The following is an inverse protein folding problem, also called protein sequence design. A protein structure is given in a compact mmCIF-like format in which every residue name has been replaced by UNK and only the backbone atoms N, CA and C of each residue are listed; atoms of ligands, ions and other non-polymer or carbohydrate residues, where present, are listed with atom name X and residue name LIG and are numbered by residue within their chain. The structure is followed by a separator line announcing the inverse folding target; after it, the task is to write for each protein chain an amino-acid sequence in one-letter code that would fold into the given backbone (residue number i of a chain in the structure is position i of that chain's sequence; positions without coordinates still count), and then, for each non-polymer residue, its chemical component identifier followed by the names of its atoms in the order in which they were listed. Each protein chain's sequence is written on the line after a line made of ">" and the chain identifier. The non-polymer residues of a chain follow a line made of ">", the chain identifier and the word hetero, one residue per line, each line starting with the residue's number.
data_IF_550764245780
#
_entry.id   IF_550764245780
#
_cell.length_a   1.000
_cell.length_b   1.000
_cell.length_c   1.000
_cell.angle_alpha   90.00
_cell.angle_beta   90.00
_cell.angle_gamma   90.00
#
_symmetry.space_group_name_H-M   'P 1'
#
loop_
_entity.id
_entity.type
_entity.pdbx_description
1 polymer ?
#
# COMPACT_ATOMS: atom_id res chain seq x y z
N UNK A 1 -33.12 -24.82 -15.47
CA UNK A 1 -32.09 -24.86 -15.75
C UNK A 1 -30.94 -24.24 -15.42
N UNK A 2 -30.62 -24.00 -14.00
CA UNK A 2 -29.98 -22.63 -13.19
C UNK A 2 -28.44 -22.48 -14.36
N UNK A 3 -28.72 -20.50 -15.14
CA UNK A 3 -28.09 -20.22 -15.42
C UNK A 3 -27.12 -19.78 -14.04
N UNK A 4 -25.45 -20.02 -14.43
CA UNK A 4 -24.51 -19.67 -13.87
C UNK A 4 -23.91 -17.88 -13.91
N UNK A 5 -24.80 -17.49 -13.03
CA UNK A 5 -24.54 -15.95 -12.62
C UNK A 5 -23.04 -16.16 -12.74
N UNK A 6 -21.99 -15.83 -12.96
CA UNK A 6 -20.18 -15.31 -12.94
C UNK A 6 -20.34 -14.29 -12.24
N UNK A 7 -20.00 -14.68 -11.08
CA UNK A 7 -19.01 -13.34 -9.99
C UNK A 7 -18.77 -12.83 -10.73
N UNK A 8 -18.92 -11.57 -10.99
CA UNK A 8 -17.52 -10.39 -11.76
C UNK A 8 -17.82 -9.36 -10.38
N UNK A 9 -17.22 -10.37 -9.50
CA UNK A 9 -16.39 -9.61 -8.43
C UNK A 9 -15.32 -9.54 -7.83
N UNK A 10 -13.93 -9.48 -9.72
CA UNK A 10 -12.93 -9.15 -9.68
C UNK A 10 -12.42 -8.48 -10.80
N UNK A 11 -12.93 -7.28 -10.73
CA UNK A 11 -12.63 -6.22 -11.52
C UNK A 11 -12.05 -4.68 -10.81
N UNK A 12 -11.35 -5.22 -9.70
CA UNK A 12 -10.59 -4.62 -8.98
C UNK A 12 -9.53 -3.50 -9.58
N UNK A 13 -9.81 -3.18 -10.99
CA UNK A 13 -8.82 -2.47 -11.61
C UNK A 13 -7.55 -1.64 -10.98
N UNK A 14 -6.20 -2.36 -11.45
CA UNK A 14 -5.04 -2.01 -11.62
C UNK A 14 -4.82 -0.87 -10.70
N UNK A 15 -5.51 -0.56 -9.43
CA UNK A 15 -5.00 0.71 -8.16
C UNK A 15 -3.15 0.11 -8.15
N UNK A 16 -2.46 0.38 -9.06
CA UNK A 16 -1.12 0.49 -8.60
C UNK A 16 -0.82 1.27 -7.01
N UNK A 17 -0.69 0.12 -6.06
CA UNK A 17 -0.48 0.14 -4.59
C UNK A 17 1.23 0.88 -4.69
N UNK A 18 1.27 1.88 -5.01
CA UNK A 18 2.61 2.19 -4.34
C UNK A 18 3.00 1.76 -3.07
N UNK A 19 4.08 1.51 -3.05
CA UNK A 19 5.05 0.58 -2.02
C UNK A 19 6.19 0.89 -1.54
N UNK A 20 7.08 0.62 -1.04
CA UNK A 20 8.14 1.58 0.12
C UNK A 20 8.53 0.39 0.97
N UNK A 21 10.02 0.35 1.19
CA UNK A 21 11.04 -0.33 1.75
C UNK A 21 11.16 0.44 3.06
N UNK A 22 10.48 -0.21 4.21
CA UNK A 22 10.90 0.43 5.33
C UNK A 22 12.90 0.24 5.84
N UNK A 23 13.00 1.61 5.73
CA UNK A 23 14.72 1.92 6.60
C UNK A 23 14.98 1.10 7.55
N UNK A 24 13.82 1.41 8.57
CA UNK A 24 14.52 0.08 9.76
C UNK A 24 13.86 -0.97 10.42
N UNK A 25 12.94 -0.93 9.59
CA UNK A 25 12.84 -3.26 9.86
C UNK A 25 12.36 -3.75 8.45
N UNK A 26 13.09 -2.90 7.08
CA UNK A 26 13.54 -3.47 5.97
C UNK A 26 12.27 -4.38 4.99
N UNK A 27 10.89 -4.04 5.79
CA UNK A 27 9.43 -4.55 4.71
C UNK A 27 9.19 -3.61 3.97
N UNK A 28 8.58 -4.54 2.55
CA UNK A 28 7.94 -3.37 1.94
C UNK A 28 6.61 -3.48 3.07
N UNK A 29 6.47 -2.04 2.22
CA UNK A 29 4.90 -1.90 2.81
C UNK A 29 4.18 -0.44 1.88
N UNK A 30 2.87 -0.53 2.09
CA UNK A 30 2.62 0.59 1.24
C UNK A 30 2.82 1.66 1.53
N UNK A 31 2.32 2.95 1.04
CA UNK A 31 2.55 4.29 1.36
C UNK A 31 1.97 4.39 2.39
N UNK A 32 0.51 4.06 2.73
CA UNK A 32 -0.25 4.70 3.54
C UNK A 32 -0.16 4.18 4.97
N UNK A 33 1.02 3.25 4.71
CA UNK A 33 1.55 3.05 6.42
C UNK A 33 2.88 3.20 6.41
N UNK A 34 2.93 4.27 5.67
CA UNK A 34 4.03 5.58 6.20
C UNK A 34 3.68 7.11 6.97
N UNK A 35 4.14 7.66 7.62
CA UNK A 35 3.53 8.90 8.09
C UNK A 35 3.99 10.14 7.24
N UNK A 36 3.23 10.82 6.84
CA UNK A 36 3.67 12.37 5.67
C UNK A 36 4.98 13.13 6.52
N UNK A 37 5.61 13.41 5.17
CA UNK A 37 6.97 14.27 5.79
C UNK A 37 7.16 15.22 4.61
N UNK A 38 7.25 16.48 5.01
CA UNK A 38 7.37 17.43 3.55
C UNK A 38 9.30 17.24 3.61
N UNK A 39 9.20 17.25 2.22
CA UNK A 39 10.97 16.46 1.65
C UNK A 39 11.21 15.24 2.14
N UNK A 40 10.40 13.88 2.42
CA UNK A 40 10.56 12.62 2.44
C UNK A 40 10.19 12.72 0.85
N UNK A 41 10.88 11.53 0.74
CA UNK A 41 10.55 10.47 -0.62
C UNK A 41 9.32 10.01 -0.71
N UNK A 42 8.83 10.36 -1.86
CA UNK A 42 7.23 10.39 -2.26
C UNK A 42 6.11 11.46 -1.33
N UNK A 43 6.97 12.08 -0.15
CA UNK A 43 6.45 12.83 0.99
C UNK A 43 5.90 12.18 2.21
N UNK A 44 6.90 11.00 2.29
CA UNK A 44 6.79 10.05 3.53
C UNK A 44 8.14 9.98 4.49
N UNK A 45 7.94 9.67 5.52
CA UNK A 45 9.13 9.38 5.81
C UNK A 45 9.47 7.91 5.30
N UNK A 46 11.22 7.79 5.81
CA UNK A 46 12.06 6.79 5.77
C UNK A 46 11.55 5.23 6.14
N UNK A 47 10.91 5.44 7.81
CA UNK A 47 10.29 4.23 8.09
C UNK A 47 8.93 4.25 8.16
N UNK A 48 8.02 3.20 8.42
CA UNK A 48 6.93 3.22 8.29
C UNK A 48 6.36 3.27 10.13
N UNK A 49 5.39 3.75 9.92
CA UNK A 49 4.72 3.92 11.09
C UNK A 49 5.03 3.63 12.27
N UNK A 50 4.74 1.78 12.46
CA UNK A 50 5.22 0.83 13.25
C UNK A 50 6.39 1.34 13.68
N UNK A 51 7.49 1.21 12.89
CA UNK A 51 9.19 2.01 13.48
C UNK A 51 9.28 3.06 13.73
N UNK A 52 8.39 4.15 14.02
CA UNK A 52 8.33 5.49 13.85
C UNK A 52 8.04 5.86 15.50
N UNK A 53 6.70 5.22 15.91
CA UNK A 53 6.69 4.57 17.56
C UNK A 53 7.25 3.73 17.60
#
# INVERSE_FOLDING_TARGET
>A
YKLYILNISSFKGLIRMITKICTKCKKEKPLSEFNKQEGGKYGVRGQCKKCFT
#
